data_IF_074131836107
#
_entry.id   IF_074131836107
#
_cell.length_a   1.000
_cell.length_b   1.000
_cell.length_c   1.000
_cell.angle_alpha   90.00
_cell.angle_beta   90.00
_cell.angle_gamma   90.00
#
_symmetry.space_group_name_H-M   'P 1'
#
loop_
_entity.id
_entity.type
_entity.pdbx_description
1 polymer ?
#
# COMPACT_ATOMS: atom_id res chain seq x y z
N UNK A 1 4.46 4.25 -18.91
CA UNK A 1 6.19 3.33 -18.28
C UNK A 1 5.57 3.69 -16.77
N UNK A 2 4.63 2.57 -16.91
CA UNK A 2 4.26 1.90 -14.79
C UNK A 2 5.45 0.94 -14.68
N UNK A 3 6.86 1.79 -13.76
CA UNK A 3 7.52 1.43 -13.45
C UNK A 3 7.10 0.67 -11.92
N UNK A 4 6.80 -0.62 -11.83
CA UNK A 4 7.33 -1.73 -10.94
C UNK A 4 8.51 -1.75 -10.27
N UNK A 5 9.06 -0.69 -9.75
CA UNK A 5 10.74 0.05 -9.40
C UNK A 5 10.56 -1.11 -7.84
N UNK A 6 10.69 -1.89 -7.44
CA UNK A 6 10.93 -2.84 -6.46
C UNK A 6 10.01 -2.15 -5.43
N UNK A 7 8.89 -2.45 -4.57
CA UNK A 7 7.93 -2.05 -3.55
C UNK A 7 9.12 -1.81 -2.40
N UNK A 8 8.50 -0.85 -2.22
CA UNK A 8 9.95 0.18 -1.04
C UNK A 8 9.73 -0.49 0.44
N UNK A 9 10.14 -0.20 0.97
CA UNK A 9 9.74 -0.57 2.59
C UNK A 9 8.86 0.69 2.88
N UNK A 10 7.96 0.51 3.68
CA UNK A 10 6.78 1.62 3.86
C UNK A 10 7.66 2.27 5.04
N UNK A 11 8.55 3.45 5.02
CA UNK A 11 8.91 4.34 6.20
C UNK A 11 8.48 5.74 6.13
N UNK A 12 8.52 6.13 7.07
CA UNK A 12 7.93 7.45 7.69
C UNK A 12 8.56 8.63 6.22
N UNK A 13 9.88 8.13 6.06
CA UNK A 13 10.41 9.48 5.01
C UNK A 13 9.70 8.96 3.70
N UNK A 14 9.82 7.60 3.05
CA UNK A 14 8.95 7.03 2.24
C UNK A 14 7.56 7.58 1.92
N UNK A 15 6.85 7.70 2.82
CA UNK A 15 5.27 8.04 3.05
C UNK A 15 5.42 9.47 3.38
N UNK A 16 6.33 10.49 3.73
CA UNK A 16 6.21 12.07 3.83
C UNK A 16 6.22 12.46 2.18
N UNK A 17 6.69 11.27 1.84
CA UNK A 17 7.00 12.05 0.24
C UNK A 17 6.71 11.46 -1.01
N UNK A 18 5.28 10.99 -0.32
CA UNK A 18 4.02 10.59 -1.27
C UNK A 18 3.15 12.21 -1.65
N UNK A 19 2.97 11.95 -3.06
CA UNK A 19 2.07 12.95 -2.71
C UNK A 19 0.64 12.93 -2.60
N UNK A 20 -0.47 13.48 -2.03
CA UNK A 20 -1.38 13.57 -1.69
C UNK A 20 -2.19 13.15 -2.91
N UNK A 21 -3.24 12.47 -2.17
CA UNK A 21 -4.34 11.60 -2.84
C UNK A 21 -3.87 10.12 -3.97
N UNK A 22 -2.75 9.90 -3.91
CA UNK A 22 -2.06 8.19 -4.39
C UNK A 22 -2.60 7.23 -3.25
N UNK A 23 -2.89 6.17 -3.99
CA UNK A 23 -3.54 5.09 -2.76
C UNK A 23 -2.19 4.45 -2.74
N UNK A 24 -2.09 4.10 -1.23
CA UNK A 24 -0.99 3.26 -0.41
C UNK A 24 -1.55 2.04 -0.12
N UNK A 25 -0.70 1.18 -0.43
CA UNK A 25 -1.07 -0.16 -0.04
C UNK A 25 0.27 -1.01 0.46
N UNK A 26 -0.07 -1.65 1.97
CA UNK A 26 0.87 -2.16 2.70
C UNK A 26 0.64 -3.25 2.76
N UNK A 27 1.95 -4.50 3.10
CA UNK A 27 1.53 -5.73 3.54
C UNK A 27 0.63 -6.46 2.00
N UNK A 28 1.48 -6.64 1.32
CA UNK A 28 1.11 -7.91 0.57
C UNK A 28 1.93 -9.43 0.25
N UNK A 29 1.87 -9.19 1.34
CA UNK A 29 2.60 -10.65 1.97
C UNK A 29 1.78 -12.14 1.77
N UNK A 30 0.92 -12.19 2.54
CA UNK A 30 0.24 -13.87 2.96
C UNK A 30 -0.67 -13.93 2.56
N UNK A 31 -1.64 -13.27 1.96
CA UNK A 31 -3.15 -13.11 1.54
C UNK A 31 -4.04 -12.28 0.53
N UNK A 32 -2.92 -11.48 -0.17
CA UNK A 32 -3.38 -11.16 -1.07
C UNK A 32 -4.43 -9.66 -0.30
N UNK A 33 -4.83 -9.54 0.99
CA UNK A 33 -5.21 -8.47 1.75
C UNK A 33 -4.58 -7.44 2.61
N UNK A 34 -4.62 -6.05 1.56
CA UNK A 34 -3.46 -5.10 2.19
C UNK A 34 -3.99 -4.88 4.29
N UNK A 35 -2.57 -5.05 4.78
CA UNK A 35 -3.47 -4.49 6.14
C UNK A 35 -3.47 -2.82 6.19
N UNK A 36 -3.13 -2.34 5.41
CA UNK A 36 -3.31 -0.75 5.03
C UNK A 36 -3.38 -0.90 3.23
N UNK A 37 -5.10 -0.01 3.19
CA UNK A 37 -5.28 0.37 1.76
C UNK A 37 -5.95 1.72 1.58
N UNK A 38 -5.18 2.99 2.28
CA UNK A 38 -5.76 4.43 2.08
C UNK A 38 -5.13 5.12 1.10
N UNK A 39 -5.94 6.16 0.60
CA UNK A 39 -5.41 7.35 -0.32
C UNK A 39 -4.64 8.15 0.59
N UNK A 40 -3.55 8.71 0.04
CA UNK A 40 -2.14 9.87 1.39
C UNK A 40 -3.63 10.90 1.14
N UNK A 41 -3.46 11.05 2.56
CA UNK A 41 -4.17 12.80 3.32
C UNK A 41 -3.25 13.67 2.82
N UNK A 42 -3.67 14.59 3.16
CA UNK A 42 -3.11 15.88 3.38
C UNK A 42 -1.93 16.02 4.61
N UNK A 43 -1.31 17.03 4.16
CA UNK A 43 0.14 16.93 4.85
C UNK A 43 -0.48 17.34 6.49
N UNK A 44 -1.37 17.92 6.73
CA UNK A 44 -1.91 18.50 8.13
C UNK A 44 -2.64 17.06 9.13
N UNK A 45 -2.74 15.76 8.04
CA UNK A 45 -3.92 14.47 8.29
C UNK A 45 -2.34 13.42 8.13
N UNK A 46 -0.89 14.12 7.50
CA UNK A 46 0.00 12.71 7.22
C UNK A 46 0.26 12.29 8.82
N UNK A 47 0.84 12.87 9.93
CA UNK A 47 1.09 12.68 11.50
C UNK A 47 0.19 12.16 11.65
N UNK A 48 -1.59 11.82 11.74
CA UNK A 48 -2.23 10.76 12.14
C UNK A 48 -2.66 9.55 11.25
N UNK A 49 -2.52 9.31 9.93
CA UNK A 49 -1.96 8.27 9.10
C UNK A 49 -1.10 7.66 9.39
N UNK A 50 0.13 7.99 9.38
CA UNK A 50 0.99 7.47 9.61
C UNK A 50 1.09 6.75 11.59
N UNK A 51 0.26 7.26 12.33
CA UNK A 51 0.10 6.59 13.76
C UNK A 51 -0.90 5.54 13.56
N UNK A 52 -1.94 5.59 12.53
CA UNK A 52 -2.24 4.48 11.87
C UNK A 52 -1.58 2.71 11.77
N UNK A 53 -0.51 3.64 10.40
CA UNK A 53 0.58 2.38 9.88
C UNK A 53 1.06 1.59 10.92
N UNK A 54 1.29 2.77 12.06
CA UNK A 54 2.69 2.03 13.17
C UNK A 54 1.16 1.03 13.79
N UNK A 55 0.44 1.56 14.28
CA UNK A 55 -1.01 0.63 14.94
C UNK A 55 -1.15 -0.74 13.90
N UNK A 56 -0.99 -0.53 13.32
CA UNK A 56 -1.52 -1.94 12.41
C UNK A 56 -0.25 -2.60 11.83
N UNK A 57 1.39 -1.95 12.66
CA UNK A 57 2.64 -2.74 12.56
C UNK A 57 2.43 -3.06 10.95
N UNK A 58 2.32 -2.28 9.66
CA UNK A 58 2.75 -2.18 8.46
C UNK A 58 3.66 -1.58 7.90
N UNK A 59 4.51 -0.92 9.16
CA UNK A 59 5.47 0.11 8.72
C UNK A 59 6.84 -1.07 8.29
N UNK A 60 7.59 -0.38 7.92
CA UNK A 60 8.61 -1.22 7.42
C UNK A 60 8.54 -2.41 6.13
N UNK A 61 7.11 -3.10 6.53
CA UNK A 61 7.07 -3.69 5.33
C UNK A 61 6.72 -2.98 4.01
N UNK A 62 6.94 -4.02 2.94
CA UNK A 62 6.33 -3.92 1.50
C UNK A 62 5.29 -3.16 1.02
N UNK A 63 5.20 -2.18 0.75
CA UNK A 63 4.50 -1.28 0.57
C UNK A 63 4.52 -1.26 -1.11
N UNK A 64 2.88 -0.81 -1.70
CA UNK A 64 3.25 -0.68 -3.47
C UNK A 64 2.33 0.73 -3.36
N UNK A 65 2.52 1.55 -4.16
CA UNK A 65 2.07 3.11 -4.64
C UNK A 65 0.70 3.06 -6.45
N UNK A 66 -0.07 3.31 -5.95
CA UNK A 66 -1.18 3.86 -6.57
C UNK A 66 -1.14 5.06 -7.29
N UNK A 67 -1.16 5.26 -8.22
CA UNK A 67 -2.04 7.00 -8.38
C UNK A 67 -2.88 7.16 -8.54
N UNK A 68 -3.93 6.08 -9.27
CA UNK A 68 -5.10 5.54 -9.07
C UNK A 68 -6.01 4.33 -8.28
N UNK A 69 -7.10 4.50 -7.37
CA UNK A 69 -7.74 3.31 -6.92
C UNK A 69 -8.37 2.06 -8.21
N UNK A 70 -8.34 2.95 -9.28
CA UNK A 70 -8.62 2.05 -10.95
C UNK A 70 -7.37 1.02 -10.78
N UNK A 71 -6.19 1.50 -10.50
CA UNK A 71 -5.06 0.87 -10.76
C UNK A 71 -5.07 -0.43 -9.78
N UNK A 72 -5.51 -0.14 -8.38
CA UNK A 72 -5.32 -0.84 -7.36
C UNK A 72 -6.57 -1.93 -7.83
N UNK A 73 -7.65 -1.99 -8.23
CA UNK A 73 -8.43 -2.90 -8.20
C UNK A 73 -8.27 -3.97 -9.40
N UNK A 74 -7.23 -3.07 -10.35
CA UNK A 74 -6.89 -3.80 -11.59
C UNK A 74 -5.62 -4.72 -11.00
N UNK A 75 -4.84 -4.04 -9.95
CA UNK A 75 -3.40 -5.27 -9.32
C UNK A 75 -4.40 -5.85 -8.61
N UNK A 76 -5.17 -5.74 -7.53
CA UNK A 76 -5.97 -7.26 -6.97
C UNK A 76 -6.78 -8.01 -8.04
N UNK A 77 -7.15 -7.71 -9.46
CA UNK A 77 -7.82 -8.75 -10.11
C UNK A 77 -6.62 -9.56 -11.10
N UNK A 78 -5.94 -8.87 -11.25
CA UNK A 78 -4.53 -9.32 -12.08
C UNK A 78 -3.81 -10.33 -10.64
N UNK A 79 -3.43 -9.74 -10.14
CA UNK A 79 -2.64 -10.86 -8.91
C UNK A 79 -3.57 -12.04 -8.34
N UNK A 80 -4.75 -11.47 -8.51
CA UNK A 80 -6.06 -12.71 -8.15
C UNK A 80 -6.54 -13.13 -6.71
N UNK A 81 -6.91 -13.66 -6.14
CA UNK A 81 -7.30 -14.36 -5.21
C UNK A 81 -6.20 -15.77 -5.34
N UNK A 82 -5.28 -15.65 -4.28
CA UNK A 82 -4.42 -16.68 -3.75
C UNK A 82 -5.56 -17.92 -3.96
N UNK A 83 -5.82 -18.47 -4.95
CA UNK A 83 -6.76 -20.02 -5.10
C UNK A 83 -5.62 -21.10 -3.92
N UNK A 84 -6.30 -20.85 -2.89
CA UNK A 84 -6.12 -21.77 -1.97
C UNK A 84 -6.67 -23.21 -2.74
N UNK A 85 -6.13 -23.57 -3.68
CA UNK A 85 -6.18 -24.80 -4.24
C UNK A 85 -5.06 -25.85 -4.18
N UNK A 86 -4.25 -26.70 -2.92
CA UNK A 86 -3.69 -27.96 -3.18
C UNK A 86 -2.89 -27.83 -1.79
N UNK A 87 -3.86 -28.68 -0.85
CA UNK A 87 -4.92 -29.60 -1.43
C UNK A 87 -4.55 -30.89 0.43
#
# INVERSE_FOLDING_TARGET
>A
MTELARSPKLSKSFFFGLTEGVYLISNVGDKFKPSFAEPISSADKREEQWNRIKQARVDQQLCHVFVHKKDFDKAIKEWGPCDDKQG
#
